data_IF_686654132847
#
_entry.id   IF_686654132847
#
_cell.length_a   1.000
_cell.length_b   1.000
_cell.length_c   1.000
_cell.angle_alpha   90.00
_cell.angle_beta   90.00
_cell.angle_gamma   90.00
#
_symmetry.space_group_name_H-M   'P 1'
#
loop_
_entity.id
_entity.type
_entity.pdbx_description
1 polymer ?
#
# COMPACT_ATOMS: atom_id res chain seq x y z
N UNK A 1 -11.87 -30.33 2.20
CA UNK A 1 -10.34 -30.15 2.51
C UNK A 1 -9.80 -29.95 4.07
N UNK A 2 -8.92 -30.29 4.53
CA UNK A 2 -9.01 -30.01 6.14
C UNK A 2 -8.69 -29.15 6.55
N UNK A 3 -9.05 -27.86 5.58
CA UNK A 3 -8.98 -26.52 5.61
C UNK A 3 -10.42 -25.97 6.26
N UNK A 4 -11.42 -27.01 5.30
CA UNK A 4 -12.94 -26.89 5.47
C UNK A 4 -13.63 -27.41 7.05
N UNK A 5 -12.35 -28.30 7.44
CA UNK A 5 -12.90 -29.00 8.86
C UNK A 5 -12.63 -27.41 9.98
N UNK A 6 -11.41 -26.64 9.82
CA UNK A 6 -10.96 -25.75 10.27
C UNK A 6 -11.73 -24.85 10.68
N UNK A 7 -11.76 -23.87 9.24
CA UNK A 7 -12.68 -22.96 8.43
C UNK A 7 -14.35 -22.99 9.26
N UNK A 8 -14.95 -24.09 9.41
CA UNK A 8 -16.33 -24.26 9.34
C UNK A 8 -16.33 -25.27 10.91
N UNK A 9 -16.03 -24.81 11.60
CA UNK A 9 -15.94 -25.82 12.91
C UNK A 9 -17.34 -25.38 13.72
N UNK A 10 -18.06 -24.37 13.17
CA UNK A 10 -19.41 -23.96 13.58
C UNK A 10 -20.46 -24.52 12.67
N UNK A 11 -19.94 -25.01 11.16
CA UNK A 11 -21.17 -26.09 11.20
C UNK A 11 -20.86 -27.57 11.77
N UNK A 12 -19.52 -28.08 11.59
CA UNK A 12 -19.79 -29.10 12.51
C UNK A 12 -20.03 -29.34 13.96
N UNK A 13 -20.30 -28.17 14.36
CA UNK A 13 -20.53 -27.94 16.01
C UNK A 13 -22.05 -27.95 15.87
N UNK A 14 -22.61 -27.65 15.15
CA UNK A 14 -24.31 -27.74 14.93
C UNK A 14 -24.13 -29.44 14.22
N UNK A 15 -23.83 -29.91 13.22
CA UNK A 15 -23.80 -30.85 12.81
C UNK A 15 -23.78 -32.03 13.96
N UNK A 16 -22.90 -31.85 14.82
CA UNK A 16 -22.27 -32.77 16.06
C UNK A 16 -23.77 -32.37 16.91
N UNK A 17 -24.21 -31.12 17.50
CA UNK A 17 -25.37 -30.93 17.97
C UNK A 17 -26.74 -31.79 17.86
N UNK A 18 -26.62 -31.64 16.74
CA UNK A 18 -28.02 -32.43 15.61
C UNK A 18 -27.57 -34.12 15.81
N UNK A 19 -26.96 -34.70 15.70
CA UNK A 19 -26.37 -35.83 16.11
C UNK A 19 -26.67 -36.51 17.63
N UNK A 20 -26.20 -35.75 18.50
CA UNK A 20 -26.30 -36.19 19.73
C UNK A 20 -27.82 -35.84 19.98
N UNK A 21 -28.72 -34.97 20.10
CA UNK A 21 -29.55 -34.77 20.25
C UNK A 21 -30.59 -35.54 20.08
N UNK A 22 -30.21 -36.22 18.73
CA UNK A 22 -31.35 -37.41 17.95
C UNK A 22 -30.72 -38.56 18.72
N UNK A 23 -29.90 -38.58 20.00
CA UNK A 23 -29.49 -39.91 20.45
C UNK A 23 -29.70 -39.58 21.82
N UNK A 24 -30.26 -38.26 22.36
CA UNK A 24 -30.51 -38.08 23.87
C UNK A 24 -31.75 -37.93 24.20
N UNK A 25 -32.63 -37.44 23.17
CA UNK A 25 -34.00 -37.28 23.38
C UNK A 25 -34.69 -38.93 23.26
N UNK A 26 -34.52 -40.47 23.57
CA UNK A 26 -35.14 -40.98 24.52
C UNK A 26 -34.96 -41.16 25.19
N UNK A 27 -33.69 -40.51 26.24
CA UNK A 27 -33.40 -40.47 27.25
C UNK A 27 -34.05 -39.36 28.31
N UNK A 28 -34.45 -38.47 27.69
CA UNK A 28 -35.08 -37.15 27.92
C UNK A 28 -34.30 -36.32 28.52
N UNK A 29 -32.78 -36.27 28.26
CA UNK A 29 -31.98 -34.89 28.13
C UNK A 29 -31.36 -34.47 26.50
N UNK A 30 -31.96 -33.07 27.26
CA UNK A 30 -31.94 -31.77 25.95
C UNK A 30 -30.53 -31.07 26.11
N UNK A 31 -29.74 -31.33 25.12
CA UNK A 31 -28.41 -30.60 24.56
C UNK A 31 -28.15 -29.42 24.07
N UNK A 32 -27.86 -28.61 24.79
CA UNK A 32 -28.15 -26.73 24.64
C UNK A 32 -26.96 -26.15 23.57
N UNK A 33 -25.74 -27.22 24.01
CA UNK A 33 -24.79 -26.64 22.93
C UNK A 33 -23.40 -27.56 23.07
N UNK A 34 -22.46 -27.82 21.89
CA UNK A 34 -21.72 -28.53 21.50
C UNK A 34 -20.86 -27.57 21.42
N UNK A 35 -19.84 -27.98 21.99
CA UNK A 35 -18.30 -27.17 21.17
C UNK A 35 -17.29 -27.91 20.98
N UNK A 36 -15.92 -28.10 19.85
CA UNK A 36 -15.60 -28.84 20.04
C UNK A 36 -13.96 -27.88 20.48
N UNK A 37 -13.63 -28.81 21.13
CA UNK A 37 -12.43 -28.01 22.42
C UNK A 37 -11.04 -28.03 21.54
N UNK A 38 -10.49 -28.89 21.28
CA UNK A 38 -9.17 -29.33 20.91
C UNK A 38 -8.93 -29.64 19.97
N UNK A 39 -8.81 -29.58 18.35
CA UNK A 39 -8.51 -30.53 17.01
C UNK A 39 -6.62 -30.88 17.20
N UNK A 40 -5.90 -31.95 17.81
CA UNK A 40 -4.58 -32.31 17.81
C UNK A 40 -4.49 -32.70 16.08
N UNK A 41 -4.18 -31.37 14.73
CA UNK A 41 -3.24 -31.92 13.64
C UNK A 41 -1.57 -32.98 13.89
N UNK A 42 -1.80 -33.64 13.15
CA UNK A 42 -0.66 -34.45 13.37
C UNK A 42 1.19 -33.69 12.50
N UNK A 43 2.08 -33.54 13.35
CA UNK A 43 3.07 -32.33 13.44
C UNK A 43 3.47 -32.41 11.81
N UNK A 44 3.27 -33.53 11.05
CA UNK A 44 3.79 -33.31 9.25
C UNK A 44 3.07 -32.74 8.69
N UNK A 45 1.41 -32.40 8.67
CA UNK A 45 0.79 -32.15 8.06
C UNK A 45 0.52 -30.53 8.34
N UNK A 46 0.81 -30.44 9.89
CA UNK A 46 1.01 -29.11 10.17
C UNK A 46 1.86 -28.01 9.60
N UNK A 47 2.74 -28.45 9.30
CA UNK A 47 4.09 -28.14 8.61
C UNK A 47 3.69 -27.67 7.37
N UNK A 48 3.35 -28.97 6.55
CA UNK A 48 3.18 -28.73 4.72
C UNK A 48 1.98 -27.58 4.67
N UNK A 49 0.52 -27.60 5.65
CA UNK A 49 -0.23 -26.72 6.20
C UNK A 49 0.14 -25.19 6.23
N UNK A 50 1.12 -25.24 7.00
CA UNK A 50 1.81 -23.61 7.01
C UNK A 50 2.69 -23.19 6.07
N UNK A 51 3.52 -24.38 5.31
CA UNK A 51 4.04 -23.60 4.09
C UNK A 51 3.40 -23.95 2.66
N UNK A 52 2.20 -24.41 3.07
CA UNK A 52 1.42 -23.73 1.67
C UNK A 52 0.67 -22.69 1.88
N UNK A 53 0.09 -22.36 3.03
CA UNK A 53 -0.27 -20.81 3.69
C UNK A 53 0.27 -20.41 3.27
N UNK A 54 1.72 -19.88 3.84
CA UNK A 54 2.80 -18.76 3.35
C UNK A 54 3.18 -19.01 1.74
N UNK A 55 2.74 -20.17 1.12
CA UNK A 55 3.04 -19.61 -0.70
C UNK A 55 1.95 -18.94 -1.30
N UNK A 56 0.84 -19.47 -0.71
CA UNK A 56 -0.51 -18.76 -1.15
C UNK A 56 -0.58 -17.21 -0.93
N UNK A 57 -0.25 -17.04 0.44
CA UNK A 57 0.18 -15.38 1.37
C UNK A 57 1.13 -14.99 -0.15
N UNK A 58 2.19 -15.10 0.05
CA UNK A 58 3.33 -14.92 -0.72
C UNK A 58 2.73 -14.47 -2.49
N UNK A 59 2.22 -15.41 -2.61
CA UNK A 59 1.63 -15.34 -3.95
C UNK A 59 0.59 -14.27 -4.40
N UNK A 60 -0.50 -14.01 -3.39
CA UNK A 60 -1.45 -12.91 -2.83
C UNK A 60 -0.37 -11.83 -2.90
N UNK A 61 0.13 -11.54 -2.12
CA UNK A 61 1.23 -10.50 -1.88
C UNK A 61 1.86 -9.30 -3.62
N UNK A 62 2.29 -10.55 -4.08
CA UNK A 62 2.93 -10.34 -5.33
C UNK A 62 1.70 -9.76 -5.93
N UNK A 63 0.87 -10.44 -6.53
CA UNK A 63 -0.28 -9.92 -7.29
C UNK A 63 -0.75 -8.79 -6.56
N UNK A 64 -1.26 -8.15 -5.55
CA UNK A 64 -1.43 -7.29 -4.98
C UNK A 64 -0.53 -5.92 -5.36
N UNK A 65 0.80 -5.83 -4.87
CA UNK A 65 1.93 -5.46 -5.53
C UNK A 65 1.61 -4.83 -6.52
N UNK A 66 1.48 -6.12 -7.84
CA UNK A 66 1.98 -6.13 -9.28
C UNK A 66 0.97 -5.12 -9.60
N UNK A 67 -0.58 -5.01 -9.19
CA UNK A 67 -1.56 -4.30 -9.66
C UNK A 67 -1.71 -3.04 -8.95
N UNK A 68 -1.15 -2.67 -7.58
CA UNK A 68 -0.85 -1.19 -7.20
C UNK A 68 0.36 -0.80 -8.18
N UNK A 69 1.29 -1.21 -8.19
CA UNK A 69 2.32 -1.11 -9.50
C UNK A 69 2.07 -0.34 -10.66
N UNK A 70 0.85 -1.35 -11.44
CA UNK A 70 0.37 -0.77 -12.35
C UNK A 70 -0.95 0.60 -12.72
N UNK A 71 -1.69 -0.14 -11.34
CA UNK A 71 -2.25 0.98 -11.09
C UNK A 71 -1.45 2.79 -11.28
N UNK A 72 -0.68 2.52 -10.20
CA UNK A 72 0.23 3.96 -9.42
C UNK A 72 0.76 4.42 -11.18
N UNK A 73 1.41 3.35 -12.18
CA UNK A 73 1.64 3.75 -13.42
C UNK A 73 0.97 4.23 -14.01
N UNK A 74 -0.36 3.65 -14.94
CA UNK A 74 -1.39 4.48 -15.16
C UNK A 74 -2.01 5.63 -14.57
N UNK A 75 -2.02 6.13 -13.36
CA UNK A 75 -2.03 7.20 -12.96
C UNK A 75 -1.43 8.40 -13.24
N UNK A 76 -0.10 7.81 -13.18
CA UNK A 76 1.05 9.04 -13.18
C UNK A 76 1.09 9.24 -15.26
N UNK A 77 0.92 8.09 -15.82
CA UNK A 77 0.71 8.42 -16.61
C UNK A 77 -0.69 9.46 -17.44
N UNK A 78 -1.59 9.62 -16.83
CA UNK A 78 -2.95 10.31 -16.83
C UNK A 78 -2.29 11.51 -15.82
N UNK A 79 -1.78 11.53 -15.21
CA UNK A 79 -1.13 12.75 -14.87
C UNK A 79 -0.25 13.57 -15.60
N UNK A 80 0.51 13.10 -16.48
CA UNK A 80 1.30 13.48 -17.31
C UNK A 80 0.88 13.85 -18.73
N UNK A 81 -0.20 13.43 -19.42
CA UNK A 81 -1.08 13.87 -20.31
C UNK A 81 -1.42 15.04 -19.99
N UNK A 82 -2.39 15.00 -18.90
CA UNK A 82 -2.80 16.24 -18.38
C UNK A 82 -2.30 17.61 -18.11
N UNK A 83 -0.41 17.30 -17.74
CA UNK A 83 0.17 18.64 -17.84
C UNK A 83 0.68 18.92 -19.07
N UNK A 84 0.69 17.62 -20.34
CA UNK A 84 0.97 17.89 -21.32
C UNK A 84 -0.26 18.90 -21.76
N UNK A 85 -1.23 18.39 -21.99
CA UNK A 85 -2.13 19.76 -22.55
C UNK A 85 -2.09 21.28 -21.70
N UNK A 86 -1.97 21.00 -20.09
CA UNK A 86 -1.72 22.55 -19.65
C UNK A 86 -0.22 22.30 -19.13
N UNK A 87 0.62 23.54 -19.87
CA UNK A 87 1.93 23.44 -19.42
C UNK A 87 1.98 24.38 -18.18
N UNK A 88 1.27 25.27 -17.57
CA UNK A 88 0.96 26.12 -16.50
C UNK A 88 0.83 24.48 -15.23
N UNK A 89 0.17 23.89 -15.99
CA UNK A 89 0.22 22.67 -14.29
C UNK A 89 1.32 22.19 -14.21
N UNK A 90 2.36 21.98 -14.75
CA UNK A 90 3.52 22.24 -14.58
C UNK A 90 4.57 23.12 -14.10
N UNK A 91 4.33 24.46 -14.02
CA UNK A 91 5.03 25.57 -13.12
C UNK A 91 4.40 25.28 -12.05
N UNK A 92 3.17 25.12 -11.53
CA UNK A 92 2.20 25.20 -10.58
C UNK A 92 3.08 24.05 -9.74
N UNK A 93 3.20 22.77 -10.03
CA UNK A 93 3.84 21.28 -9.50
C UNK A 93 5.44 21.95 -9.41
N UNK A 94 5.92 23.09 -10.08
CA UNK A 94 7.59 22.88 -9.82
C UNK A 94 7.52 24.09 -8.47
N UNK A 95 6.33 25.31 -8.80
CA UNK A 95 6.17 25.85 -7.66
C UNK A 95 5.74 25.43 -6.61
N UNK A 96 4.75 24.61 -6.53
CA UNK A 96 4.95 23.82 -4.70
C UNK A 96 5.83 22.72 -4.43
N UNK A 97 6.31 22.05 -5.01
CA UNK A 97 7.58 21.66 -4.29
C UNK A 97 8.57 22.35 -4.15
N UNK A 98 8.68 23.53 -4.61
CA UNK A 98 9.81 24.67 -4.05
C UNK A 98 9.29 24.99 -2.93
N UNK A 99 7.80 25.30 -2.51
CA UNK A 99 7.70 25.72 -0.93
C UNK A 99 7.69 24.24 -0.09
N UNK A 100 7.32 23.58 -0.45
CA UNK A 100 7.47 21.66 0.18
C UNK A 100 9.14 21.96 0.96
N UNK A 101 9.89 21.76 -0.14
CA UNK A 101 11.52 22.47 0.24
C UNK A 101 11.78 23.49 1.12
N UNK A 102 10.90 24.80 1.09
CA UNK A 102 11.67 25.49 1.87
C UNK A 102 10.99 25.43 2.73
N UNK A 103 10.00 24.57 3.07
CA UNK A 103 9.14 24.35 4.97
C UNK A 103 10.20 23.56 5.56
N UNK A 104 10.84 22.83 4.68
CA UNK A 104 11.53 21.42 5.46
C UNK A 104 13.29 22.60 5.35
N UNK A 105 13.15 21.98 6.80
CA UNK A 105 14.08 22.72 7.73
C UNK A 105 15.47 21.81 7.60
N UNK A 106 15.92 21.40 6.66
CA UNK A 106 17.07 21.05 6.11
C UNK A 106 18.50 21.72 5.47
N UNK A 107 19.64 21.77 6.18
CA UNK A 107 20.34 22.88 5.39
C UNK A 107 21.17 22.37 3.74
N UNK A 108 20.44 21.21 3.63
CA UNK A 108 21.08 20.29 1.97
C UNK A 108 19.78 20.83 1.15
N UNK A 109 20.28 22.04 0.01
CA UNK A 109 18.87 22.13 -1.17
C UNK A 109 19.39 21.46 -2.32
N UNK A 110 18.28 20.78 -2.69
CA UNK A 110 18.36 19.89 -3.39
C UNK A 110 18.16 20.56 -5.06
N UNK A 111 18.51 21.22 -5.84
CA UNK A 111 17.90 22.20 -6.88
C UNK A 111 18.08 21.30 -8.22
N UNK A 112 16.94 21.64 -8.57
CA UNK A 112 16.89 20.25 -10.20
C UNK A 112 17.72 21.37 -10.99
N UNK A 113 18.95 20.74 -11.58
CA UNK A 113 19.34 21.24 -12.42
C UNK A 113 18.63 22.15 -13.43
N UNK A 114 17.02 21.51 -14.24
CA UNK A 114 16.92 22.84 -15.15
C UNK A 114 16.36 23.88 -14.31
N UNK A 115 16.92 23.98 -13.19
CA UNK A 115 16.67 25.45 -12.37
C UNK A 115 18.17 26.63 -12.74
N UNK A 116 19.35 25.90 -12.59
CA UNK A 116 20.74 26.50 -12.70
C UNK A 116 20.64 27.41 -13.74
N UNK A 117 20.32 27.59 -15.09
CA UNK A 117 20.36 28.34 -16.10
C UNK A 117 19.83 29.33 -15.62
N UNK A 118 18.54 29.65 -14.94
CA UNK A 118 17.99 30.78 -14.54
C UNK A 118 18.40 31.62 -13.75
N UNK A 119 18.83 30.74 -12.49
CA UNK A 119 20.21 31.69 -11.81
C UNK A 119 20.91 32.46 -12.70
N UNK A 120 21.88 31.52 -13.53
CA UNK A 120 23.32 32.29 -14.55
C UNK A 120 22.49 33.39 -15.25
N UNK A 121 21.00 33.60 -15.46
CA UNK A 121 20.81 34.57 -16.07
C UNK A 121 20.06 35.72 -14.74
N UNK A 122 19.57 35.45 -14.07
CA UNK A 122 19.48 36.47 -12.70
C UNK A 122 20.86 37.23 -12.32
N UNK A 123 21.70 36.12 -12.27
CA UNK A 123 23.02 36.74 -11.89
C UNK A 123 23.82 37.70 -13.09
N UNK A 124 24.19 37.33 -14.31
CA UNK A 124 23.82 38.33 -15.29
C UNK A 124 23.60 39.42 -15.71
N UNK A 125 22.18 39.09 -14.99
CA UNK A 125 21.17 40.57 -14.82
C UNK A 125 21.68 41.89 -13.77
N UNK A 126 21.74 41.27 -12.21
CA UNK A 126 22.48 41.95 -11.79
C UNK A 126 23.51 42.63 -12.07
N UNK A 127 24.96 41.05 -12.47
CA UNK A 127 26.43 42.40 -12.38
C UNK A 127 26.10 43.44 -13.61
N UNK A 128 24.94 43.17 -14.53
CA UNK A 128 24.75 44.14 -15.67
C UNK A 128 24.51 45.49 -15.24
N UNK A 129 23.42 45.17 -14.42
CA UNK A 129 22.85 46.70 -13.87
C UNK A 129 23.89 47.03 -12.35
N UNK A 130 24.43 45.95 -11.79
CA UNK A 130 25.26 46.48 -11.11
C UNK A 130 27.03 47.62 -11.70
N UNK A 131 27.31 47.18 -13.01
CA UNK A 131 28.13 47.74 -13.83
C UNK A 131 27.61 48.92 -14.46
N UNK A 132 26.04 49.38 -14.50
CA UNK A 132 25.08 50.64 -15.64
C UNK A 132 25.30 51.40 -14.20
N UNK A 133 25.13 50.90 -12.68
CA UNK A 133 25.61 51.70 -11.69
C UNK A 133 26.36 52.17 -11.37
N UNK A 134 27.65 51.83 -11.74
CA UNK A 134 29.01 51.90 -11.54
C UNK A 134 29.79 52.92 -12.52
N UNK A 135 29.35 52.96 -14.04
CA UNK A 135 29.12 53.57 -14.98
C UNK A 135 29.07 55.77 -14.89
N UNK A 136 27.98 55.19 -13.50
CA UNK A 136 27.09 56.70 -13.18
C UNK A 136 27.86 57.65 -12.29
N UNK A 137 29.42 57.21 -11.91
CA UNK A 137 30.32 58.11 -10.71
C UNK A 137 31.27 58.33 -11.27
#
# INVERSE_FOLDING_TARGET
SLDEVLSETAKINDKIKEIIDSHSEPWGINVTTVEIKDIKLPEGMQRAMAKQAEAEREKRAKIITAEGEYLSASKLGDAADVIAEHPIALQLRNLQVLSEIATEKNSTIIFPAQFMSSINDIRKFIEKEMESLKGLR
#
